data_IF_997333953225
#
_entry.id   IF_997333953225
#
_cell.length_a   1.000
_cell.length_b   1.000
_cell.length_c   1.000
_cell.angle_alpha   90.00
_cell.angle_beta   90.00
_cell.angle_gamma   90.00
#
_symmetry.space_group_name_H-M   'P 1'
#
loop_
_entity.id
_entity.type
_entity.pdbx_description
1 polymer ?
2 non-polymer ?
3 non-polymer ?
4 non-polymer ?
5 water ?
#
# COMPACT_ATOMS: atom_id res chain seq x y z
N UNK A 1 -2.54 18.50 3.20
CA UNK A 1 -1.65 17.71 4.13
C UNK A 1 -1.09 16.47 3.40
N UNK A 2 -1.88 15.87 2.51
CA UNK A 2 -1.49 14.62 1.80
C UNK A 2 -1.01 14.96 0.38
N UNK A 3 -0.98 16.22 0.00
CA UNK A 3 -0.87 16.55 -1.43
C UNK A 3 0.42 16.03 -2.05
N UNK A 4 1.50 15.91 -1.31
CA UNK A 4 2.72 15.46 -1.99
C UNK A 4 2.65 13.97 -2.37
N UNK A 5 1.73 13.21 -1.75
CA UNK A 5 1.54 11.79 -2.10
C UNK A 5 0.71 11.62 -3.37
N UNK A 6 -0.02 12.64 -3.79
CA UNK A 6 -0.98 12.46 -4.88
C UNK A 6 -0.28 12.28 -6.20
N UNK A 7 -0.83 11.44 -7.04
CA UNK A 7 -0.35 11.24 -8.41
C UNK A 7 -0.22 9.78 -8.73
N UNK A 8 0.50 9.53 -9.80
CA UNK A 8 0.72 8.20 -10.36
C UNK A 8 2.16 7.79 -10.09
N UNK A 9 2.32 6.60 -9.56
CA UNK A 9 3.60 6.09 -9.05
C UNK A 9 3.85 4.71 -9.62
N UNK A 10 5.09 4.41 -9.98
CA UNK A 10 5.44 3.09 -10.55
C UNK A 10 6.49 2.40 -9.69
N UNK A 11 6.34 1.10 -9.50
CA UNK A 11 7.29 0.35 -8.67
C UNK A 11 8.65 0.27 -9.37
N UNK A 12 9.70 0.62 -8.62
CA UNK A 12 11.08 0.58 -9.15
C UNK A 12 12.05 -0.19 -8.26
N UNK A 13 11.63 -0.70 -7.11
CA UNK A 13 12.51 -1.51 -6.24
C UNK A 13 11.61 -2.26 -5.27
N UNK A 14 12.00 -3.48 -4.92
CA UNK A 14 11.24 -4.25 -3.92
C UNK A 14 12.20 -5.11 -3.13
N UNK A 15 12.06 -5.02 -1.79
CA UNK A 15 12.87 -5.80 -0.85
C UNK A 15 11.93 -6.54 0.10
N UNK A 16 12.11 -7.86 0.16
CA UNK A 16 11.42 -8.71 1.14
C UNK A 16 9.90 -8.81 0.91
N UNK A 17 9.42 -8.55 -0.30
CA UNK A 17 7.97 -8.72 -0.54
C UNK A 17 7.57 -10.18 -0.41
N UNK A 18 8.41 -11.12 -0.83
CA UNK A 18 8.04 -12.52 -0.64
C UNK A 18 7.88 -12.83 0.84
N UNK A 19 8.78 -12.35 1.68
CA UNK A 19 8.66 -12.59 3.13
C UNK A 19 7.32 -12.08 3.64
N UNK A 20 6.97 -10.87 3.23
CA UNK A 20 5.72 -10.24 3.67
C UNK A 20 4.51 -11.08 3.22
N UNK A 21 4.46 -11.41 1.94
CA UNK A 21 3.37 -12.22 1.42
C UNK A 21 3.30 -13.57 2.12
N UNK A 22 4.44 -14.19 2.34
CA UNK A 22 4.41 -15.51 2.96
C UNK A 22 3.88 -15.38 4.39
N UNK A 23 4.25 -14.33 5.11
CA UNK A 23 3.75 -14.10 6.49
C UNK A 23 2.23 -14.01 6.50
N UNK A 24 1.65 -13.37 5.47
CA UNK A 24 0.21 -13.23 5.32
C UNK A 24 -0.45 -14.54 4.84
N UNK A 25 0.30 -15.59 4.53
CA UNK A 25 -0.29 -16.84 4.07
C UNK A 25 -0.61 -16.87 2.58
N UNK A 26 0.00 -15.98 1.80
CA UNK A 26 -0.20 -16.01 0.34
C UNK A 26 0.47 -17.26 -0.24
N UNK A 27 -0.22 -17.96 -1.12
CA UNK A 27 0.29 -19.18 -1.73
C UNK A 27 1.45 -18.96 -2.67
N UNK A 28 2.23 -20.02 -2.89
CA UNK A 28 3.50 -19.88 -3.63
C UNK A 28 3.27 -19.37 -5.04
N UNK A 29 2.21 -19.76 -5.72
CA UNK A 29 2.03 -19.38 -7.13
C UNK A 29 1.72 -17.90 -7.21
N UNK A 30 0.89 -17.41 -6.31
CA UNK A 30 0.62 -15.96 -6.26
C UNK A 30 1.89 -15.20 -5.92
N UNK A 31 2.67 -15.69 -4.97
CA UNK A 31 3.93 -14.98 -4.63
C UNK A 31 4.84 -14.94 -5.84
N UNK A 32 4.88 -16.02 -6.56
CA UNK A 32 5.78 -16.14 -7.72
C UNK A 32 5.40 -15.06 -8.75
N UNK A 33 4.13 -14.94 -9.14
CA UNK A 33 3.71 -13.93 -10.11
C UNK A 33 3.93 -12.53 -9.53
N UNK A 34 3.53 -12.34 -8.28
CA UNK A 34 3.66 -11.02 -7.64
C UNK A 34 5.11 -10.55 -7.62
N UNK A 35 6.06 -11.45 -7.47
CA UNK A 35 7.48 -11.09 -7.40
C UNK A 35 8.00 -10.52 -8.71
N UNK A 36 7.27 -10.73 -9.81
CA UNK A 36 7.65 -10.24 -11.15
C UNK A 36 6.71 -9.16 -11.65
N UNK A 37 5.80 -8.70 -10.82
CA UNK A 37 4.81 -7.68 -11.21
C UNK A 37 5.29 -6.31 -10.73
N UNK A 38 5.09 -5.28 -11.54
CA UNK A 38 5.44 -3.89 -11.16
C UNK A 38 4.16 -3.06 -11.19
N UNK A 39 3.50 -2.90 -10.06
CA UNK A 39 2.26 -2.15 -10.07
C UNK A 39 2.47 -0.66 -10.30
N UNK A 40 1.35 -0.05 -10.71
CA UNK A 40 1.17 1.40 -10.72
C UNK A 40 0.19 1.73 -9.61
N UNK A 41 0.56 2.67 -8.74
CA UNK A 41 -0.34 3.15 -7.69
C UNK A 41 -0.74 4.57 -8.00
N UNK A 42 -2.04 4.82 -7.98
CA UNK A 42 -2.60 6.15 -8.26
C UNK A 42 -3.30 6.62 -7.00
N UNK A 43 -2.91 7.78 -6.51
CA UNK A 43 -3.50 8.34 -5.29
C UNK A 43 -4.14 9.66 -5.70
N UNK A 44 -5.44 9.78 -5.49
CA UNK A 44 -6.24 10.98 -5.89
C UNK A 44 -7.04 11.45 -4.68
N UNK A 45 -7.34 12.74 -4.63
CA UNK A 45 -8.29 13.22 -3.61
C UNK A 45 -9.38 14.02 -4.26
N UNK A 46 -10.51 14.01 -3.59
CA UNK A 46 -11.68 14.85 -3.90
C UNK A 46 -12.21 15.32 -2.56
N UNK A 47 -11.87 16.55 -2.21
CA UNK A 47 -12.19 17.00 -0.86
C UNK A 47 -11.48 16.12 0.15
N UNK A 48 -12.11 15.62 1.20
CA UNK A 48 -11.22 14.83 2.09
C UNK A 48 -11.43 13.33 1.81
N UNK A 49 -11.96 12.97 0.62
CA UNK A 49 -11.97 11.55 0.26
C UNK A 49 -10.76 11.25 -0.62
N UNK A 50 -9.93 10.31 -0.17
CA UNK A 50 -8.81 9.77 -0.96
C UNK A 50 -9.26 8.50 -1.65
N UNK A 51 -8.75 8.30 -2.88
CA UNK A 51 -8.90 7.06 -3.59
C UNK A 51 -7.51 6.57 -3.98
N UNK A 52 -7.22 5.31 -3.65
CA UNK A 52 -5.91 4.70 -3.91
C UNK A 52 -6.15 3.48 -4.76
N UNK A 53 -5.66 3.55 -6.00
CA UNK A 53 -5.76 2.48 -6.98
C UNK A 53 -4.41 1.79 -7.08
N UNK A 54 -4.43 0.48 -7.18
CA UNK A 54 -3.22 -0.31 -7.49
C UNK A 54 -3.53 -1.14 -8.72
N UNK A 55 -2.81 -0.88 -9.80
CA UNK A 55 -3.06 -1.51 -11.10
C UNK A 55 -1.87 -2.36 -11.49
N UNK A 56 -2.12 -3.52 -12.07
CA UNK A 56 -1.03 -4.35 -12.56
C UNK A 56 -1.55 -5.36 -13.56
N UNK A 57 -0.61 -6.10 -14.11
CA UNK A 57 -0.94 -7.23 -14.99
C UNK A 57 -1.48 -8.43 -14.24
N UNK A 58 -1.48 -8.41 -12.92
CA UNK A 58 -1.88 -9.57 -12.10
C UNK A 58 -3.15 -9.26 -11.32
N UNK A 59 -3.04 -8.43 -10.29
CA UNK A 59 -4.17 -8.02 -9.45
C UNK A 59 -4.37 -6.50 -9.57
N UNK A 60 -5.61 -6.05 -9.57
CA UNK A 60 -5.97 -4.62 -9.37
C UNK A 60 -6.82 -4.47 -8.10
N UNK A 61 -6.60 -3.37 -7.40
CA UNK A 61 -7.43 -3.00 -6.26
C UNK A 61 -7.75 -1.53 -6.38
N UNK A 62 -8.82 -1.14 -5.52
CA UNK A 62 -9.14 0.27 -5.38
C UNK A 62 -9.81 0.41 -4.02
N UNK A 63 -9.39 1.40 -3.26
CA UNK A 63 -10.04 1.77 -2.00
C UNK A 63 -10.32 3.26 -2.00
N UNK A 64 -11.41 3.66 -1.35
CA UNK A 64 -11.69 5.06 -1.06
C UNK A 64 -11.92 5.19 0.45
N UNK A 65 -11.44 6.28 1.01
CA UNK A 65 -11.51 6.48 2.46
C UNK A 65 -11.36 7.94 2.79
N UNK A 66 -11.83 8.26 3.99
CA UNK A 66 -11.54 9.55 4.64
C UNK A 66 -10.41 9.32 5.64
N UNK A 67 -9.36 10.19 5.76
CA UNK A 67 -8.34 10.01 6.77
C UNK A 67 -9.02 9.95 8.12
N UNK A 68 -8.56 9.00 8.92
CA UNK A 68 -9.01 8.91 10.30
C UNK A 68 -10.37 8.30 10.49
N UNK A 69 -10.96 7.73 9.45
CA UNK A 69 -12.28 7.08 9.55
C UNK A 69 -12.15 5.64 9.09
N UNK A 70 -12.52 4.70 9.93
CA UNK A 70 -12.39 3.28 9.61
C UNK A 70 -13.24 2.93 8.38
N UNK A 71 -12.75 1.98 7.60
CA UNK A 71 -13.46 1.48 6.43
C UNK A 71 -13.22 -0.01 6.29
N UNK A 72 -14.19 -0.71 5.71
CA UNK A 72 -14.01 -2.10 5.32
C UNK A 72 -13.18 -2.18 4.06
N UNK A 73 -12.32 -3.20 3.97
CA UNK A 73 -11.45 -3.40 2.81
C UNK A 73 -11.33 -4.88 2.55
N UNK A 74 -11.24 -5.24 1.27
CA UNK A 74 -10.92 -6.60 0.84
C UNK A 74 -9.63 -6.51 0.05
N UNK A 75 -8.55 -7.07 0.59
CA UNK A 75 -7.23 -6.86 0.04
C UNK A 75 -6.99 -7.67 -1.22
N UNK A 76 -5.85 -7.42 -1.86
CA UNK A 76 -5.50 -8.11 -3.12
C UNK A 76 -5.40 -9.61 -2.93
N UNK A 77 -4.99 -10.03 -1.72
CA UNK A 77 -4.89 -11.44 -1.33
C UNK A 77 -6.14 -11.94 -0.61
N UNK A 78 -7.25 -11.20 -0.75
CA UNK A 78 -8.60 -11.64 -0.33
C UNK A 78 -8.79 -11.69 1.18
N UNK A 79 -8.04 -10.90 1.95
CA UNK A 79 -8.37 -10.72 3.37
C UNK A 79 -9.46 -9.66 3.50
N UNK A 80 -10.43 -9.93 4.36
CA UNK A 80 -11.47 -8.96 4.70
C UNK A 80 -11.05 -8.31 6.01
N UNK A 81 -10.71 -7.03 5.94
CA UNK A 81 -10.06 -6.32 7.05
C UNK A 81 -10.81 -5.04 7.40
N UNK A 82 -10.56 -4.55 8.59
CA UNK A 82 -10.98 -3.24 9.07
C UNK A 82 -9.78 -2.32 8.97
N UNK A 83 -9.91 -1.23 8.25
CA UNK A 83 -8.77 -0.38 7.89
C UNK A 83 -8.95 1.04 8.36
N UNK A 84 -7.84 1.70 8.59
CA UNK A 84 -7.83 3.15 8.83
C UNK A 84 -6.53 3.69 8.24
N UNK A 85 -6.61 4.86 7.64
CA UNK A 85 -5.44 5.55 7.09
C UNK A 85 -5.36 6.92 7.76
N UNK A 86 -4.16 7.28 8.23
CA UNK A 86 -3.90 8.54 8.94
C UNK A 86 -2.61 9.16 8.40
N UNK A 87 -2.38 10.42 8.71
CA UNK A 87 -1.06 11.01 8.58
C UNK A 87 -0.42 11.02 9.95
N UNK A 88 0.81 10.60 9.97
CA UNK A 88 1.56 10.44 11.24
C UNK A 88 3.01 10.78 10.92
N UNK A 89 3.49 11.89 11.45
CA UNK A 89 4.87 12.27 11.14
C UNK A 89 5.09 12.56 9.69
N UNK A 90 4.06 13.00 8.99
CA UNK A 90 4.15 13.26 7.55
C UNK A 90 4.06 12.01 6.70
N UNK A 91 3.87 10.85 7.31
CA UNK A 91 3.76 9.58 6.61
C UNK A 91 2.29 9.21 6.51
N UNK A 92 1.94 8.56 5.42
CA UNK A 92 0.58 8.07 5.24
C UNK A 92 0.55 6.63 5.80
N UNK A 93 -0.12 6.40 6.94
CA UNK A 93 -0.07 5.12 7.66
C UNK A 93 -1.41 4.42 7.49
N UNK A 94 -1.40 3.26 6.87
CA UNK A 94 -2.58 2.42 6.65
C UNK A 94 -2.45 1.20 7.55
N UNK A 95 -3.39 1.05 8.49
CA UNK A 95 -3.44 -0.08 9.42
C UNK A 95 -4.63 -0.96 9.05
N UNK A 96 -4.39 -2.25 8.87
CA UNK A 96 -5.41 -3.26 8.61
C UNK A 96 -5.49 -4.23 9.77
N UNK A 97 -6.71 -4.55 10.19
CA UNK A 97 -6.99 -5.46 11.35
C UNK A 97 -7.93 -6.55 10.89
N UNK A 98 -7.63 -7.79 11.22
CA UNK A 98 -8.54 -8.91 10.93
C UNK A 98 -8.17 -10.07 11.84
N UNK A 99 -9.15 -10.72 12.42
CA UNK A 99 -8.89 -11.94 13.21
C UNK A 99 -7.85 -11.69 14.33
N UNK A 100 -7.82 -10.47 14.87
CA UNK A 100 -6.81 -10.11 15.89
C UNK A 100 -5.42 -9.81 15.32
N UNK A 101 -5.18 -10.06 14.06
CA UNK A 101 -3.93 -9.74 13.37
C UNK A 101 -3.94 -8.29 12.93
N UNK A 102 -2.76 -7.78 12.67
CA UNK A 102 -2.58 -6.43 12.14
C UNK A 102 -1.46 -6.44 11.12
N UNK A 103 -1.57 -5.53 10.14
CA UNK A 103 -0.45 -5.19 9.27
C UNK A 103 -0.49 -3.70 9.03
N UNK A 104 0.69 -3.11 8.87
CA UNK A 104 0.79 -1.70 8.52
C UNK A 104 1.44 -1.53 7.16
N UNK A 105 0.95 -0.54 6.45
CA UNK A 105 1.44 -0.13 5.14
C UNK A 105 1.76 1.35 5.29
N UNK A 106 3.03 1.69 5.38
CA UNK A 106 3.45 3.06 5.71
C UNK A 106 4.09 3.65 4.45
N UNK A 107 3.62 4.82 4.03
CA UNK A 107 4.17 5.51 2.86
C UNK A 107 4.84 6.81 3.32
N UNK A 108 6.05 7.03 2.82
CA UNK A 108 6.79 8.25 3.11
C UNK A 108 7.50 8.70 1.84
N UNK A 109 7.78 9.97 1.78
CA UNK A 109 8.50 10.55 0.64
C UNK A 109 9.94 10.79 1.07
N UNK A 110 10.88 10.27 0.30
CA UNK A 110 12.33 10.45 0.51
C UNK A 110 12.94 10.81 -0.84
N UNK A 111 13.48 12.01 -0.93
CA UNK A 111 14.13 12.49 -2.17
C UNK A 111 13.19 12.32 -3.36
N UNK A 112 11.91 12.60 -3.15
CA UNK A 112 10.91 12.56 -4.23
C UNK A 112 10.41 11.17 -4.55
N UNK A 113 10.94 10.13 -3.92
CA UNK A 113 10.46 8.76 -4.12
C UNK A 113 9.48 8.41 -3.03
N UNK A 114 8.53 7.56 -3.36
CA UNK A 114 7.57 7.08 -2.36
C UNK A 114 8.05 5.72 -1.89
N UNK A 115 8.30 5.66 -0.58
CA UNK A 115 8.77 4.42 0.06
C UNK A 115 7.61 3.84 0.84
N UNK A 116 7.22 2.62 0.47
CA UNK A 116 6.15 1.86 1.11
C UNK A 116 6.80 0.78 1.96
N UNK A 117 6.55 0.83 3.26
CA UNK A 117 7.06 -0.18 4.20
C UNK A 117 5.87 -0.99 4.68
N UNK A 118 5.95 -2.30 4.47
CA UNK A 118 4.90 -3.26 4.79
C UNK A 118 5.39 -4.14 5.93
N UNK A 119 4.65 -4.19 7.05
CA UNK A 119 5.08 -4.99 8.20
C UNK A 119 3.95 -5.92 8.59
N UNK A 120 4.25 -7.20 8.73
CA UNK A 120 3.30 -8.18 9.30
C UNK A 120 4.14 -9.21 10.03
N UNK A 121 3.76 -9.55 11.24
CA UNK A 121 4.60 -10.47 12.01
C UNK A 121 5.98 -9.83 12.18
N UNK A 122 7.02 -10.58 11.86
CA UNK A 122 8.38 -10.03 11.88
C UNK A 122 8.81 -9.56 10.51
N UNK A 123 8.03 -9.80 9.46
CA UNK A 123 8.42 -9.50 8.08
C UNK A 123 8.29 -8.00 7.83
N UNK A 124 9.33 -7.43 7.24
CA UNK A 124 9.37 -6.00 6.90
C UNK A 124 9.82 -5.91 5.45
N UNK A 125 8.94 -5.40 4.61
CA UNK A 125 9.17 -5.22 3.17
C UNK A 125 9.24 -3.74 2.86
N UNK A 126 10.15 -3.39 1.95
CA UNK A 126 10.30 -1.98 1.52
C UNK A 126 10.17 -1.95 -0.01
N UNK A 127 9.22 -1.19 -0.49
CA UNK A 127 9.04 -1.05 -1.91
C UNK A 127 9.08 0.40 -2.27
N UNK A 128 9.79 0.67 -3.32
CA UNK A 128 10.04 2.05 -3.74
C UNK A 128 9.30 2.33 -5.04
N UNK A 129 8.59 3.44 -5.05
CA UNK A 129 7.85 3.90 -6.22
C UNK A 129 8.40 5.25 -6.66
N UNK A 130 8.37 5.44 -7.97
CA UNK A 130 8.84 6.66 -8.65
C UNK A 130 7.65 7.36 -9.30
N UNK A 131 7.65 8.67 -9.25
CA UNK A 131 6.43 9.38 -9.74
C UNK A 131 6.46 9.49 -11.26
N UNK A 132 5.34 9.13 -11.88
CA UNK A 132 5.04 9.32 -13.32
C UNK A 132 4.47 10.73 -13.55
N UNK A 133 4.91 11.34 -14.63
CA UNK A 133 4.56 12.70 -15.09
C UNK A 133 3.11 12.73 -15.54
#
# INVERSE_FOLDING_TARGET
>A
MVDAFLGTWKLVDSKNFDDYMKSLGVGFATRQVASMTKPTTIIEKNGDILTLKTHSTFKNTEISFKLGVEFDETTADDRKVKSIVTLDGGKLVHLQKWDGQETTLVRELIDGKLILTLTHGTAVCTRTYEKEA
#
